data_IF_815483747622
#
_entry.id   IF_815483747622
#
_cell.length_a   1.000
_cell.length_b   1.000
_cell.length_c   1.000
_cell.angle_alpha   90.00
_cell.angle_beta   90.00
_cell.angle_gamma   90.00
#
_symmetry.space_group_name_H-M   'P 1'
#
loop_
_entity.id
_entity.type
_entity.pdbx_description
1 polymer ?
#
# COMPACT_ATOMS: atom_id res chain seq x y z
N UNK A 1 3.91 8.98 -15.42
CA UNK A 1 4.42 9.15 -13.88
C UNK A 1 5.31 8.08 -13.19
N UNK A 2 4.70 6.71 -12.70
CA UNK A 2 5.35 5.83 -12.47
C UNK A 2 6.36 5.08 -12.58
N UNK A 3 6.69 5.43 -14.18
CA UNK A 3 7.88 4.73 -15.15
C UNK A 3 8.99 6.19 -14.82
N UNK A 4 8.43 7.49 -14.88
CA UNK A 4 9.36 8.40 -14.72
C UNK A 4 9.85 8.73 -13.36
N UNK A 5 9.17 8.42 -12.84
CA UNK A 5 9.90 8.46 -10.96
C UNK A 5 10.96 7.29 -11.16
N UNK A 6 10.74 6.27 -11.22
CA UNK A 6 11.52 4.99 -11.43
C UNK A 6 12.84 5.53 -12.05
N UNK A 7 12.94 6.04 -13.34
CA UNK A 7 14.06 6.60 -14.20
C UNK A 7 15.01 7.97 -13.54
N UNK A 8 13.67 8.33 -12.55
CA UNK A 8 14.38 9.81 -11.59
C UNK A 8 15.25 9.11 -10.66
N UNK A 9 14.93 7.90 -10.82
CA UNK A 9 15.76 7.06 -9.20
C UNK A 9 15.22 6.41 -8.00
N UNK A 10 13.79 7.03 -8.22
CA UNK A 10 12.54 6.28 -6.98
C UNK A 10 13.39 4.79 -7.04
N UNK A 11 13.82 4.70 -5.54
CA UNK A 11 13.51 2.68 -5.30
C UNK A 11 12.69 2.30 -4.78
N UNK A 12 11.51 3.31 -4.64
CA UNK A 12 10.03 2.35 -3.99
C UNK A 12 8.95 3.35 -4.88
N UNK A 13 7.82 3.12 -5.21
CA UNK A 13 6.43 3.38 -5.50
C UNK A 13 6.07 3.96 -4.51
N UNK A 14 5.37 4.63 -4.40
CA UNK A 14 4.00 4.95 -3.24
C UNK A 14 2.66 5.09 -4.47
N UNK A 15 1.79 4.21 -4.27
CA UNK A 15 0.24 4.33 -4.77
C UNK A 15 -0.61 4.94 -4.18
N UNK A 16 -1.43 5.77 -3.87
CA UNK A 16 -2.51 5.70 -3.53
C UNK A 16 -3.43 6.64 -4.64
N UNK A 17 -4.79 5.77 -3.91
CA UNK A 17 -5.92 5.72 -4.89
C UNK A 17 -7.20 6.14 -4.38
N UNK A 18 -7.18 6.97 -2.85
CA UNK A 18 -8.21 7.42 -2.19
C UNK A 18 -8.70 8.73 -2.63
N UNK A 19 -9.67 8.80 -3.25
CA UNK A 19 -10.27 10.24 -3.79
C UNK A 19 -11.89 9.85 -3.49
N UNK A 20 -12.73 10.64 -3.35
CA UNK A 20 -13.58 10.60 -3.16
C UNK A 20 -14.94 10.67 -3.86
N UNK A 21 -14.59 10.98 -5.67
CA UNK A 21 -15.10 9.95 -6.86
C UNK A 21 -15.00 9.08 -7.19
N UNK A 22 -13.67 8.77 -6.31
CA UNK A 22 -13.06 7.00 -7.02
C UNK A 22 -13.50 5.70 -6.32
N UNK A 23 -13.47 4.38 -6.88
CA UNK A 23 -13.49 3.39 -6.23
C UNK A 23 -12.14 2.84 -6.13
N UNK A 24 -11.68 3.34 -4.95
CA UNK A 24 -10.53 3.01 -4.27
C UNK A 24 -9.91 1.68 -4.51
N UNK A 25 -10.48 1.07 -4.29
CA UNK A 25 -10.34 -0.40 -4.30
C UNK A 25 -10.11 -0.92 -5.73
N UNK A 26 -10.95 -0.35 -6.41
CA UNK A 26 -11.05 -1.10 -7.72
C UNK A 26 -10.16 -0.35 -8.66
N UNK A 27 -9.72 0.88 -8.44
CA UNK A 27 -8.41 1.61 -9.17
C UNK A 27 -6.92 1.29 -8.33
N UNK A 28 -6.91 1.13 -7.04
CA UNK A 28 -5.75 0.61 -6.53
C UNK A 28 -5.60 -1.17 -7.29
N UNK A 29 -6.49 -1.64 -7.43
CA UNK A 29 -6.32 -3.11 -8.25
C UNK A 29 -6.10 -3.01 -9.50
N UNK A 30 -6.71 -2.19 -10.60
CA UNK A 30 -6.51 -1.98 -11.30
C UNK A 30 -5.34 -1.27 -11.99
N UNK A 31 -4.97 -0.52 -11.05
CA UNK A 31 -3.37 0.09 -11.62
C UNK A 31 -2.27 -0.85 -11.38
N UNK A 32 -2.47 -1.27 -9.91
CA UNK A 32 -1.49 -2.46 -9.26
C UNK A 32 -1.39 -3.84 -11.08
N UNK A 33 -2.28 -4.18 -11.61
CA UNK A 33 -2.70 -4.92 -12.22
C UNK A 33 -1.75 -4.30 -13.77
N UNK A 34 -1.51 -3.27 -14.25
CA UNK A 34 -1.42 -2.25 -14.91
C UNK A 34 0.33 -2.30 -15.21
N UNK A 35 0.68 -1.48 -13.84
CA UNK A 35 2.17 -1.52 -13.81
C UNK A 35 3.10 -3.41 -13.16
N UNK A 36 2.54 -4.20 -13.24
CA UNK A 36 2.81 -5.43 -12.99
C UNK A 36 3.76 -5.73 -14.48
N UNK A 37 2.95 -5.46 -15.54
CA UNK A 37 2.87 -5.61 -17.02
C UNK A 37 4.52 -5.11 -17.09
N UNK A 38 4.98 -4.00 -16.71
CA UNK A 38 5.69 -2.79 -17.26
C UNK A 38 7.40 -2.94 -16.17
N UNK A 39 8.22 -3.76 -17.02
CA UNK A 39 9.37 -4.61 -15.89
C UNK A 39 10.23 -3.45 -15.57
N UNK A 40 10.18 -2.05 -16.45
CA UNK A 40 10.51 -0.94 -15.30
C UNK A 40 10.33 -0.42 -14.06
N UNK A 41 8.81 -0.62 -14.07
CA UNK A 41 7.91 -0.59 -12.57
C UNK A 41 8.07 -1.37 -12.03
N UNK A 42 8.20 -2.94 -12.20
CA UNK A 42 8.06 -4.11 -11.55
C UNK A 42 9.06 -4.30 -10.99
N UNK A 43 10.38 -3.80 -11.17
CA UNK A 43 11.53 -4.17 -10.68
C UNK A 43 11.82 -3.31 -9.45
N UNK A 44 11.03 -2.56 -9.07
CA UNK A 44 10.98 -1.91 -7.63
C UNK A 44 10.04 -1.65 -6.59
N UNK A 45 10.05 -1.89 -5.33
CA UNK A 45 8.76 -2.53 -4.21
C UNK A 45 7.59 -1.14 -4.96
N UNK A 46 6.82 -1.84 -4.47
CA UNK A 46 5.16 -1.21 -4.79
C UNK A 46 5.28 -0.36 -2.92
N UNK A 47 4.58 0.40 -2.82
CA UNK A 47 4.20 1.22 -1.21
C UNK A 47 2.62 1.56 -2.10
N UNK A 48 1.97 0.46 -1.14
CA UNK A 48 0.20 0.85 -1.19
C UNK A 48 0.01 1.64 0.02
N UNK A 49 -0.97 2.65 -0.44
CA UNK A 49 -1.09 3.97 0.64
C UNK A 49 -2.24 4.32 0.26
N UNK A 50 -3.31 3.51 1.41
CA UNK A 50 -4.49 4.44 1.35
C UNK A 50 -5.20 4.22 3.22
N UNK A 51 -6.00 5.27 3.24
CA UNK A 51 -6.56 5.16 4.80
C UNK A 51 -7.72 3.92 4.66
N UNK A 52 -7.69 3.13 4.00
CA UNK A 52 -8.70 2.31 4.08
C UNK A 52 -8.09 0.79 4.77
N UNK A 53 -8.32 0.17 5.36
CA UNK A 53 -7.96 -1.24 5.53
C UNK A 53 -8.37 -2.35 4.01
N UNK A 54 -9.50 -2.26 3.83
CA UNK A 54 -9.91 -3.18 2.37
C UNK A 54 -8.92 -2.84 0.74
N UNK A 55 -8.94 -1.26 1.09
CA UNK A 55 -7.79 -1.17 -0.47
C UNK A 55 -6.34 -1.85 -0.10
N UNK A 56 -5.68 -2.12 1.21
CA UNK A 56 -4.34 -1.90 1.24
C UNK A 56 -4.91 -3.45 1.40
N UNK A 57 -5.29 -4.33 1.86
CA UNK A 57 -5.58 -5.60 1.89
C UNK A 57 -5.46 -6.36 0.26
N UNK A 58 -6.28 -5.54 -0.53
CA UNK A 58 -6.45 -5.97 -1.89
C UNK A 58 -5.40 -5.50 -2.73
N UNK A 59 -4.72 -4.31 -2.43
CA UNK A 59 -3.23 -4.04 -3.07
C UNK A 59 -2.79 -5.50 -2.60
N UNK A 60 -2.44 -5.86 -1.53
CA UNK A 60 -1.10 -6.64 -1.07
C UNK A 60 -1.76 -7.93 -1.78
N UNK A 61 -3.12 -8.33 -2.01
CA UNK A 61 -3.20 -9.51 -2.81
C UNK A 61 -2.93 -9.80 -4.08
N UNK A 62 -2.75 -8.54 -4.62
CA UNK A 62 -2.68 -8.18 -6.18
C UNK A 62 -0.87 -8.50 -6.18
N UNK A 63 -0.17 -7.81 -5.66
CA UNK A 63 1.13 -7.26 -6.10
C UNK A 63 1.95 -8.93 -6.05
N UNK A 64 3.05 -8.98 -6.41
CA UNK A 64 3.98 -10.15 -6.77
C UNK A 64 5.01 -9.35 -5.84
N UNK A 65 5.84 -10.15 -5.25
CA UNK A 65 7.14 -9.59 -4.29
C UNK A 65 6.56 -9.09 -2.94
N UNK A 66 7.24 -8.54 -2.53
CA UNK A 66 7.46 -7.66 -0.69
C UNK A 66 7.32 -5.94 -0.82
N UNK A 67 5.54 -6.27 -0.96
CA UNK A 67 4.92 -4.69 -0.73
C UNK A 67 5.16 -4.14 0.80
N UNK A 68 4.92 -2.66 0.42
CA UNK A 68 5.39 -2.17 1.95
C UNK A 68 3.63 -1.23 2.00
N UNK A 69 2.83 -1.34 3.00
CA UNK A 69 1.71 -1.19 3.87
C UNK A 69 2.42 0.63 4.21
N UNK A 70 1.01 1.34 3.41
CA UNK A 70 1.26 2.99 4.00
C UNK A 70 -0.42 3.18 4.82
N UNK A 71 -0.91 3.27 5.65
CA UNK A 71 -0.02 2.68 6.62
C UNK A 71 -0.54 2.10 7.78
N UNK A 72 -0.52 1.89 9.04
CA UNK A 72 -1.37 1.23 10.31
C UNK A 72 -0.67 2.15 11.42
N UNK A 73 -1.60 2.13 12.39
CA UNK A 73 -1.91 3.26 13.28
C UNK A 73 -2.22 2.67 14.54
N UNK A 74 -2.28 3.31 15.79
CA UNK A 74 -3.05 3.07 16.87
C UNK A 74 -4.26 4.31 16.99
N UNK A 75 -4.45 5.09 16.34
CA UNK A 75 -5.64 5.86 16.05
C UNK A 75 -7.31 5.06 16.30
N UNK A 76 -7.56 3.85 15.90
CA UNK A 76 -8.54 3.33 16.29
C UNK A 76 -8.39 2.03 17.20
N UNK A 77 -7.29 1.94 18.64
CA UNK A 77 -6.76 1.28 19.49
C UNK A 77 -5.97 0.02 19.21
N UNK A 78 -5.44 -0.39 20.41
CA UNK A 78 -4.41 -1.24 19.97
C UNK A 78 -5.04 -2.93 19.49
N UNK A 79 -6.53 -3.05 19.49
CA UNK A 79 -6.76 -4.44 19.08
C UNK A 79 -6.90 -4.49 17.41
N UNK A 80 -7.10 -3.03 16.50
CA UNK A 80 -7.08 -3.37 15.27
C UNK A 80 -5.45 -3.16 14.52
N UNK A 81 -4.69 -2.37 15.76
CA UNK A 81 -3.63 -2.24 14.85
C UNK A 81 -2.75 -3.13 15.10
N UNK A 82 -2.93 -4.31 16.33
CA UNK A 82 -2.46 -5.97 16.11
C UNK A 82 -3.01 -6.71 15.22
N UNK A 83 -4.61 -6.66 15.11
CA UNK A 83 -4.99 -7.27 13.76
C UNK A 83 -4.54 -6.88 12.74
N UNK A 84 -4.32 -5.68 11.55
CA UNK A 84 -3.97 -5.33 10.78
C UNK A 84 -2.09 -5.59 10.74
N UNK A 85 -1.59 -5.34 11.68
CA UNK A 85 -0.05 -5.98 11.68
C UNK A 85 0.15 -7.14 11.44
N UNK A 86 -0.63 -8.56 12.40
CA UNK A 86 -0.69 -9.76 11.65
C UNK A 86 -1.14 -10.30 10.53
N UNK A 87 -1.79 -9.26 9.71
CA UNK A 87 -2.19 -9.73 8.29
C UNK A 87 -1.18 -9.01 7.43
N UNK A 88 -0.22 -8.04 7.76
CA UNK A 88 1.12 -7.40 6.87
C UNK A 88 1.84 -8.60 7.29
N UNK A 89 2.36 -9.33 8.74
CA UNK A 89 2.88 -10.13 8.98
C UNK A 89 2.80 -11.59 7.87
N UNK A 90 1.23 -11.86 8.23
CA UNK A 90 0.85 -12.77 7.09
C UNK A 90 1.21 -13.10 5.31
N UNK A 91 1.15 -11.70 5.14
CA UNK A 91 1.39 -11.19 3.96
C UNK A 91 2.98 -11.16 3.36
N UNK A 92 3.84 -10.83 4.34
CA UNK A 92 5.58 -10.94 4.45
C UNK A 92 6.01 -9.40 3.70
N UNK A 93 4.74 -8.37 4.16
CA UNK A 93 5.34 -7.34 3.40
C UNK A 93 5.97 -6.15 4.95
N UNK A 94 6.59 -5.49 4.63
CA UNK A 94 6.82 -4.32 5.60
C UNK A 94 5.79 -3.43 5.66
N UNK A 95 6.13 -2.50 6.51
CA UNK A 95 4.56 -1.69 7.06
C UNK A 95 5.00 -0.33 7.46
N UNK A 96 4.72 1.02 7.12
CA UNK A 96 4.99 2.35 7.96
C UNK A 96 3.78 1.82 8.98
N UNK A 97 4.21 2.81 10.30
CA UNK A 97 3.61 2.75 11.36
C UNK A 97 3.47 4.02 11.59
N UNK A 98 2.40 5.00 11.41
CA UNK A 98 2.12 5.91 12.06
C UNK A 98 2.25 7.00 13.25
N UNK A 99 2.90 7.86 13.90
CA UNK A 99 2.85 7.99 15.17
C UNK A 99 1.63 8.62 15.73
N UNK A 100 0.57 7.76 15.85
CA UNK A 100 -0.67 9.05 15.64
C UNK A 100 -1.52 7.22 16.65
N UNK A 101 -2.18 8.01 17.26
CA UNK A 101 -2.89 6.93 18.61
C UNK A 101 -4.11 7.54 19.08
N UNK A 102 -4.79 6.97 20.12
CA UNK A 102 -6.21 7.37 20.42
C UNK A 102 -6.38 8.89 20.75
N UNK A 103 -5.29 9.81 20.86
CA UNK A 103 -4.86 10.66 21.44
C UNK A 103 -4.53 11.95 20.38
N UNK A 104 -4.08 11.51 19.50
CA UNK A 104 -4.17 12.44 17.79
C UNK A 104 -2.61 12.55 17.55
#
# INVERSE_FOLDING_TARGET
>A
MARQQVENGAQIIDINMDEGMLDAEAAMVRFLNLIAGEPDIARVPIMIDSSKWEVIEKGLQCIQGKGIVNSISMKEGVEPFIAHAREVRRYGAAVVVMAFDEVG
#
